data_IF_501361646667
#
_entry.id   IF_501361646667
#
_cell.length_a   1.000
_cell.length_b   1.000
_cell.length_c   1.000
_cell.angle_alpha   90.00
_cell.angle_beta   90.00
_cell.angle_gamma   90.00
#
_symmetry.space_group_name_H-M   'P 1'
#
loop_
_entity.id
_entity.type
_entity.pdbx_description
1 polymer ?
#
# COMPACT_ATOMS: atom_id res chain seq x y z
N UNK A 1 -17.96 18.30 19.59
CA UNK A 1 -17.25 17.18 18.71
C UNK A 1 -17.59 16.13 19.69
N UNK A 2 -19.08 15.30 19.20
CA UNK A 2 -18.84 14.05 20.41
C UNK A 2 -17.70 13.24 20.46
N UNK A 3 -17.32 12.35 21.37
CA UNK A 3 -15.89 11.64 21.56
C UNK A 3 -15.63 10.54 19.81
N UNK A 4 -16.87 9.85 19.59
CA UNK A 4 -16.80 9.44 17.89
C UNK A 4 -16.08 9.40 17.07
N UNK A 5 -16.44 11.37 16.61
CA UNK A 5 -15.51 12.18 15.79
C UNK A 5 -14.86 12.24 15.68
N UNK A 6 -13.92 12.10 17.28
CA UNK A 6 -12.48 12.07 16.72
C UNK A 6 -11.74 10.65 17.07
N UNK A 7 -12.41 9.55 17.50
CA UNK A 7 -11.72 8.51 16.93
C UNK A 7 -12.01 8.02 15.64
N UNK A 8 -12.89 7.97 15.04
CA UNK A 8 -12.90 8.55 13.28
C UNK A 8 -11.58 8.75 12.97
N UNK A 9 -11.78 10.26 13.00
CA UNK A 9 -10.28 10.68 12.42
C UNK A 9 -8.89 10.31 12.74
N UNK A 10 -9.08 9.86 13.56
CA UNK A 10 -7.60 9.26 14.75
C UNK A 10 -7.12 8.50 13.44
N UNK A 11 -8.74 7.17 13.26
CA UNK A 11 -8.63 5.81 12.55
C UNK A 11 -7.87 6.58 11.10
N UNK A 12 -8.48 7.33 10.63
CA UNK A 12 -8.66 7.79 9.28
C UNK A 12 -7.10 8.22 9.13
N UNK A 13 -6.32 8.84 9.94
CA UNK A 13 -5.35 8.94 10.09
C UNK A 13 -3.96 7.91 9.90
N UNK A 14 -4.25 6.99 11.02
CA UNK A 14 -3.87 5.63 11.02
C UNK A 14 -3.84 4.76 10.04
N UNK A 15 -4.90 4.66 8.81
CA UNK A 15 -5.19 3.94 8.09
C UNK A 15 -4.24 4.21 6.76
N UNK A 16 -3.98 5.76 6.42
CA UNK A 16 -2.86 6.85 5.50
C UNK A 16 -1.75 5.82 6.39
N UNK A 17 -1.54 6.43 7.41
CA UNK A 17 0.06 5.69 7.82
C UNK A 17 0.13 4.53 7.44
N UNK A 18 -0.72 3.48 7.76
CA UNK A 18 -0.45 2.24 7.60
C UNK A 18 -0.52 1.90 5.88
N UNK A 19 -1.31 2.38 5.30
CA UNK A 19 -0.97 2.28 3.74
C UNK A 19 0.40 2.92 3.23
N UNK A 20 1.07 4.03 3.94
CA UNK A 20 2.11 4.16 3.12
C UNK A 20 3.55 3.26 3.59
N UNK A 21 3.37 2.57 5.16
CA UNK A 21 4.07 1.84 5.65
C UNK A 21 4.37 0.65 4.49
N UNK A 22 2.40 -0.22 4.10
CA UNK A 22 2.82 -1.20 3.38
C UNK A 22 3.34 -1.05 1.75
N UNK A 23 2.98 0.38 1.66
CA UNK A 23 3.71 0.93 0.10
C UNK A 23 5.29 1.00 0.04
N UNK A 24 5.95 0.96 1.22
CA UNK A 24 7.46 0.74 1.50
C UNK A 24 7.60 -0.64 1.21
N UNK A 25 7.20 -2.09 2.20
CA UNK A 25 7.27 -2.41 2.59
C UNK A 25 7.46 -3.52 1.25
N UNK A 26 6.11 -3.03 0.59
CA UNK A 26 5.76 -3.89 -0.59
C UNK A 26 7.40 -3.42 -1.82
N UNK A 27 7.63 -2.23 -2.14
CA UNK A 27 8.56 -1.94 -2.91
C UNK A 27 10.21 -2.44 -2.44
N UNK A 28 9.93 -2.12 -1.37
CA UNK A 28 11.41 -3.26 -0.36
C UNK A 28 11.49 -4.39 -0.72
N UNK A 29 9.97 -5.27 -0.21
CA UNK A 29 10.08 -6.55 -0.84
C UNK A 29 10.22 -6.94 -1.71
N UNK A 30 10.02 -6.52 -2.66
CA UNK A 30 9.98 -6.76 -4.14
C UNK A 30 10.91 -6.57 -4.84
N UNK A 31 12.02 -5.29 -4.39
CA UNK A 31 13.16 -5.30 -4.47
C UNK A 31 14.42 -6.14 -4.28
N UNK A 32 13.38 -6.97 -2.83
CA UNK A 32 14.44 -7.82 -2.26
C UNK A 32 14.45 -9.34 -2.90
N UNK A 33 13.12 -9.62 -3.46
CA UNK A 33 12.97 -10.49 -4.03
C UNK A 33 13.24 -10.62 -5.32
N UNK A 34 13.67 -9.67 -6.29
CA UNK A 34 14.33 -9.57 -7.08
C UNK A 34 15.79 -9.68 -7.28
N UNK A 35 16.64 -8.57 -6.44
CA UNK A 35 17.98 -9.06 -5.79
C UNK A 35 18.52 -10.66 -5.79
N UNK A 36 17.48 -10.95 -4.36
CA UNK A 36 17.79 -12.49 -4.07
C UNK A 36 17.53 -13.42 -5.27
N UNK A 37 16.64 -13.53 -6.10
CA UNK A 37 16.76 -14.74 -7.01
C UNK A 37 17.67 -14.03 -8.11
N UNK A 38 18.04 -13.25 -8.32
CA UNK A 38 19.52 -12.80 -8.97
C UNK A 38 20.70 -14.00 -8.46
N UNK A 39 20.65 -13.44 -7.09
CA UNK A 39 21.73 -14.24 -6.60
C UNK A 39 22.00 -15.37 -6.32
N UNK A 40 20.93 -16.17 -5.89
CA UNK A 40 20.86 -17.44 -6.25
C UNK A 40 20.86 -18.07 -7.49
N UNK A 41 20.49 -17.72 -8.36
CA UNK A 41 20.70 -17.97 -9.98
C UNK A 41 22.25 -17.86 -10.18
N UNK A 42 23.02 -16.48 -9.77
CA UNK A 42 24.14 -16.18 -10.51
C UNK A 42 25.20 -17.62 -9.09
N UNK A 43 25.13 -18.11 -7.91
CA UNK A 43 25.64 -19.12 -6.88
C UNK A 43 25.51 -20.38 -7.99
N UNK A 44 24.42 -20.98 -8.53
CA UNK A 44 24.12 -22.03 -9.29
C UNK A 44 24.86 -22.15 -10.51
N UNK A 45 25.68 -20.92 -11.14
CA UNK A 45 26.48 -21.18 -12.69
C UNK A 45 27.27 -21.24 -11.90
N UNK A 46 28.04 -20.89 -11.22
CA UNK A 46 29.13 -20.91 -10.94
C UNK A 46 29.61 -22.67 -10.09
N UNK A 47 28.65 -23.43 -9.30
CA UNK A 47 29.12 -24.63 -9.27
C UNK A 47 28.85 -25.71 -10.07
N UNK A 48 27.97 -25.19 -11.31
CA UNK A 48 27.99 -26.25 -12.25
C UNK A 48 28.21 -25.89 -13.47
N UNK A 49 29.40 -25.40 -14.53
CA UNK A 49 29.91 -25.52 -15.53
C UNK A 49 29.17 -26.38 -16.88
N UNK A 50 28.41 -26.29 -17.12
CA UNK A 50 27.51 -26.75 -18.50
C UNK A 50 26.70 -26.12 -18.89
N UNK A 51 26.74 -26.00 -20.34
CA UNK A 51 25.33 -25.00 -21.29
C UNK A 51 24.25 -24.77 -21.40
N UNK A 52 23.79 -26.34 -20.22
CA UNK A 52 22.41 -26.34 -19.97
C UNK A 52 21.69 -25.02 -19.02
N UNK A 53 23.09 -25.20 -17.77
CA UNK A 53 22.78 -24.33 -17.00
C UNK A 53 22.42 -22.90 -16.95
N UNK A 54 23.12 -22.43 -18.19
CA UNK A 54 22.99 -20.86 -18.82
C UNK A 54 21.34 -20.85 -19.24
N UNK A 55 20.73 -21.23 -19.66
CA UNK A 55 18.98 -21.18 -19.87
C UNK A 55 18.20 -21.48 -18.49
N UNK A 56 18.72 -22.45 -17.24
CA UNK A 56 18.07 -22.39 -16.31
C UNK A 56 18.24 -21.02 -15.53
N UNK A 57 19.46 -20.39 -15.69
CA UNK A 57 19.83 -19.46 -14.85
C UNK A 57 19.14 -18.04 -15.78
N UNK A 58 18.97 -17.86 -16.90
CA UNK A 58 18.36 -17.16 -17.47
C UNK A 58 17.35 -16.88 -17.30
N UNK A 59 16.53 -18.40 -17.23
CA UNK A 59 14.88 -18.50 -16.50
C UNK A 59 14.64 -18.37 -15.41
N UNK A 60 15.54 -18.29 -14.70
CA UNK A 60 15.34 -18.15 -13.16
C UNK A 60 15.20 -16.49 -12.55
N UNK A 61 16.69 -15.68 -13.10
CA UNK A 61 16.79 -14.76 -12.90
C UNK A 61 15.44 -13.67 -13.59
N UNK A 62 14.47 -14.31 -14.92
CA UNK A 62 13.70 -13.46 -15.57
C UNK A 62 12.22 -13.76 -14.39
N UNK A 63 12.22 -14.64 -14.03
CA UNK A 63 11.43 -15.24 -12.92
C UNK A 63 11.06 -14.36 -11.69
N UNK A 64 12.48 -14.10 -11.36
CA UNK A 64 12.84 -13.39 -9.93
C UNK A 64 12.47 -11.93 -10.56
N UNK A 65 12.84 -11.15 -11.42
CA UNK A 65 12.19 -9.96 -11.46
C UNK A 65 11.24 -9.92 -11.94
N UNK A 66 10.44 -10.48 -12.68
CA UNK A 66 8.85 -10.75 -12.94
C UNK A 66 7.78 -10.69 -11.33
N UNK A 67 8.45 -11.95 -10.70
CA UNK A 67 7.67 -12.06 -9.82
C UNK A 67 7.77 -10.75 -8.40
N UNK A 68 9.07 -10.19 -8.42
CA UNK A 68 9.34 -8.92 -8.03
C UNK A 68 8.84 -7.87 -8.00
N UNK A 69 8.20 -7.32 -9.38
CA UNK A 69 7.73 -6.72 -10.31
C UNK A 69 5.61 -6.66 -10.08
N UNK A 70 5.59 -8.08 -10.36
CA UNK A 70 4.30 -8.19 -9.65
C UNK A 70 3.78 -8.26 -8.20
N UNK A 71 4.79 -8.45 -7.54
CA UNK A 71 4.40 -8.15 -5.72
C UNK A 71 4.62 -6.81 -5.77
N UNK A 72 5.41 -6.11 -6.40
CA UNK A 72 5.27 -4.15 -5.67
C UNK A 72 3.62 -4.20 -6.65
N UNK A 73 3.33 -4.46 -7.95
CA UNK A 73 2.29 -4.39 -8.21
C UNK A 73 1.04 -4.45 -7.18
N UNK A 74 1.00 -5.69 -7.21
CA UNK A 74 0.38 -6.16 -5.84
C UNK A 74 -0.05 -4.98 -4.98
N UNK A 75 1.40 -4.87 -4.08
CA UNK A 75 1.20 -3.86 -2.68
C UNK A 75 0.76 -2.48 -3.05
N UNK A 76 0.90 -2.01 -4.93
CA UNK A 76 0.48 -0.69 -4.92
C UNK A 76 -0.95 -0.36 -4.96
N UNK A 77 -1.19 -2.07 -5.88
CA UNK A 77 -2.70 -1.72 -5.65
C UNK A 77 -3.56 -1.61 -4.24
N UNK A 78 -2.87 -2.45 -3.15
CA UNK A 78 -3.44 -2.48 -2.15
C UNK A 78 -3.33 -1.43 -1.57
N UNK A 79 -2.09 -0.42 -1.50
CA UNK A 79 -1.52 0.83 -0.78
C UNK A 79 -3.07 1.38 -1.58
N UNK A 80 -3.41 1.64 -2.57
CA UNK A 80 -4.65 2.46 -3.55
C UNK A 80 -6.24 2.23 -2.22
N UNK A 81 -6.13 1.27 -2.49
CA UNK A 81 -7.45 0.58 -1.62
C UNK A 81 -7.23 1.42 -0.29
N UNK A 82 -6.24 0.66 0.97
CA UNK A 82 -6.19 1.10 1.99
C UNK A 82 -6.33 2.78 2.29
N UNK A 83 -5.58 3.36 1.34
CA UNK A 83 -5.42 5.13 1.41
C UNK A 83 -7.05 5.67 0.62
N UNK A 84 -8.09 4.97 -0.56
CA UNK A 84 -8.77 4.89 -0.38
C UNK A 84 -10.02 4.88 0.41
N UNK A 85 -9.95 4.03 1.33
CA UNK A 85 -10.81 3.70 2.68
C UNK A 85 -10.31 4.79 3.30
N UNK A 86 -9.15 5.03 3.92
CA UNK A 86 -8.98 6.32 4.90
C UNK A 86 -9.80 7.48 4.03
N UNK A 87 -9.21 7.96 2.94
CA UNK A 87 -10.28 9.14 2.50
C UNK A 87 -11.47 9.28 2.63
N UNK A 88 -12.34 7.89 2.33
CA UNK A 88 -13.69 8.07 2.45
C UNK A 88 -14.33 8.02 4.12
N UNK A 89 -13.29 7.44 4.84
CA UNK A 89 -13.82 8.03 6.32
C UNK A 89 -13.66 9.73 6.34
N UNK A 90 -13.04 10.14 5.76
CA UNK A 90 -12.47 11.93 5.85
C UNK A 90 -13.45 12.39 5.30
N UNK A 91 -14.14 11.84 3.93
CA UNK A 91 -15.35 12.81 3.17
C UNK A 91 -16.62 12.49 3.77
N UNK A 92 -16.98 11.04 4.63
CA UNK A 92 -17.90 10.83 5.77
C UNK A 92 -18.19 11.53 7.19
N UNK A 93 -17.21 11.74 7.47
CA UNK A 93 -16.58 12.73 8.48
C UNK A 93 -17.05 14.24 8.23
N UNK A 94 -16.60 14.61 6.61
CA UNK A 94 -16.76 16.02 6.44
C UNK A 94 -18.59 16.15 6.10
N UNK A 95 -19.02 15.30 5.35
CA UNK A 95 -20.46 14.98 5.15
C UNK A 95 -21.19 15.39 6.57
N UNK A 96 -21.10 14.86 7.22
CA UNK A 96 -21.35 15.18 8.72
C UNK A 96 -21.80 16.43 9.29
N UNK A 97 -19.97 16.74 9.45
CA UNK A 97 -19.95 18.38 9.74
C UNK A 97 -20.63 18.97 9.36
N UNK A 98 -20.81 19.08 7.94
CA UNK A 98 -21.75 20.17 6.64
C UNK A 98 -22.69 20.12 7.05
N UNK A 99 -23.55 18.76 7.32
CA UNK A 99 -24.82 18.72 7.79
C UNK A 99 -25.27 19.15 8.95
N UNK A 100 -24.60 19.16 10.07
CA UNK A 100 -24.61 19.55 11.77
C UNK A 100 -24.28 21.21 11.39
N UNK A 101 -23.80 21.52 10.77
CA UNK A 101 -23.68 22.98 10.28
C UNK A 101 -24.91 23.18 9.73
N UNK A 102 -25.06 23.11 8.55
CA UNK A 102 -26.73 23.54 7.88
C UNK A 102 -27.54 23.66 8.85
N UNK A 103 -28.15 22.60 10.17
CA UNK A 103 -28.94 22.30 10.71
C UNK A 103 -28.84 23.42 12.01
N UNK A 104 -27.46 23.34 12.46
CA UNK A 104 -27.42 24.63 13.48
C UNK A 104 -27.79 26.23 12.78
N UNK A 105 -27.37 26.25 11.57
CA UNK A 105 -27.89 27.21 10.57
C UNK A 105 -29.82 27.52 10.36
N UNK A 106 -30.11 26.48 10.16
CA UNK A 106 -30.78 26.82 9.55
C UNK A 106 -32.33 26.57 10.99
N UNK A 107 -31.56 26.16 12.16
CA UNK A 107 -32.51 25.92 13.47
C UNK A 107 -32.67 27.50 14.32
N UNK A 108 -31.70 28.76 13.68
CA UNK A 108 -31.79 29.65 13.88
C UNK A 108 -30.64 30.06 15.21
N UNK A 109 -29.96 28.68 15.54
CA UNK A 109 -28.92 28.61 16.76
C UNK A 109 -27.74 29.05 16.45
N UNK A 110 -27.11 29.14 14.76
CA UNK A 110 -26.45 29.49 14.72
C UNK A 110 -26.13 30.77 14.95
N UNK A 111 -26.89 32.46 15.53
CA UNK A 111 -26.61 33.61 15.37
C UNK A 111 -26.98 33.83 17.32
N UNK A 112 -26.68 32.77 18.07
CA UNK A 112 -26.89 32.97 19.30
C UNK A 112 -25.41 32.44 20.10
#
# INVERSE_FOLDING_TARGET
MEKRFRVLRTIGTLLKVLAWIVLVLAILGGILMAVAGLGSTMGSITDALGDEVAGYAIGGAFAAIVMGGVFILAGVLYFIILYAAAEGIYVILAIEENTRLTSMAVSGRASM
#
